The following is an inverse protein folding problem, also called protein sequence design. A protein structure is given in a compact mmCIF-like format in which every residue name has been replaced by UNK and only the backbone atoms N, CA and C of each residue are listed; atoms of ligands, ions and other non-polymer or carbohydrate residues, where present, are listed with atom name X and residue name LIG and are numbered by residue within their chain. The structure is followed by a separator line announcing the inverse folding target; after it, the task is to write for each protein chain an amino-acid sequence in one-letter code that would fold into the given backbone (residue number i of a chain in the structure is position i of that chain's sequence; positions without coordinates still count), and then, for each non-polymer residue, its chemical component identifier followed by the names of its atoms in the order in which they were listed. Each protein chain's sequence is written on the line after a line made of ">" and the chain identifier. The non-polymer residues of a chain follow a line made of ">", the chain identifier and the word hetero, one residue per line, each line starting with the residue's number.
data_IF_916544268291
#
_entry.id   IF_916544268291
#
_cell.length_a   1.000
_cell.length_b   1.000
_cell.length_c   1.000
_cell.angle_alpha   90.00
_cell.angle_beta   90.00
_cell.angle_gamma   90.00
#
_symmetry.space_group_name_H-M   'P 1'
#
loop_
_entity.id
_entity.type
_entity.pdbx_description
1 polymer ?
#
# COMPACT_ATOMS: atom_id res chain seq x y z
N UNK A 1 -2.67 -18.17 -7.71
CA UNK A 1 -2.38 -19.63 -7.04
C UNK A 1 -3.48 -19.14 -5.98
N UNK A 2 -4.22 -19.83 -5.04
CA UNK A 2 -4.36 -19.58 -4.20
C UNK A 2 -3.34 -20.15 -2.45
N UNK A 3 -3.61 -19.73 -1.16
CA UNK A 3 -2.80 -19.66 -0.22
C UNK A 3 -3.69 -20.50 0.74
N UNK A 4 -3.64 -21.49 0.89
CA UNK A 4 -4.02 -21.62 2.72
C UNK A 4 -3.61 -21.23 3.81
N UNK A 5 -4.22 -21.07 5.06
CA UNK A 5 -3.71 -20.86 6.51
C UNK A 5 -5.11 -21.79 6.97
N UNK A 6 -4.76 -21.82 8.26
CA UNK A 6 -5.09 -22.74 9.39
C UNK A 6 -5.05 -21.62 10.37
N UNK A 7 -6.21 -21.28 10.83
CA UNK A 7 -6.24 -20.89 12.35
C UNK A 7 -7.22 -22.02 13.46
N UNK A 8 -6.19 -21.50 14.81
CA UNK A 8 -5.98 -22.35 15.69
C UNK A 8 -6.19 -21.76 17.12
N UNK A 9 -7.28 -22.43 17.96
CA UNK A 9 -7.62 -21.78 18.94
C UNK A 9 -6.88 -22.98 20.14
N UNK A 10 -5.32 -22.53 21.24
CA UNK A 10 -5.16 -22.89 22.10
C UNK A 10 -5.16 -22.02 23.33
N UNK A 11 -5.12 -22.94 24.98
CA UNK A 11 -4.77 -21.97 25.96
C UNK A 11 -4.04 -21.01 25.79
N UNK A 12 -3.81 -20.40 27.29
CA UNK A 12 -2.05 -19.33 27.19
C UNK A 12 -1.50 -20.61 28.09
N UNK A 13 -0.10 -21.20 27.18
CA UNK A 13 0.97 -21.31 27.95
C UNK A 13 0.88 -23.14 27.27
N UNK A 14 -0.41 -23.38 26.01
CA UNK A 14 -0.14 -24.28 25.11
C UNK A 14 1.26 -23.85 24.20
N UNK A 15 2.57 -24.88 23.71
CA UNK A 15 3.28 -24.61 22.59
C UNK A 15 2.34 -24.27 21.27
N UNK A 16 2.92 -23.51 20.41
CA UNK A 16 2.03 -23.28 19.15
C UNK A 16 2.67 -24.40 18.66
N UNK A 17 1.63 -24.61 17.70
CA UNK A 17 1.80 -26.06 16.60
C UNK A 17 3.05 -25.74 15.92
N UNK A 18 3.69 -26.18 15.17
CA UNK A 18 5.30 -26.63 14.29
C UNK A 18 4.98 -25.07 13.55
N UNK A 19 5.39 -24.21 13.87
CA UNK A 19 5.33 -22.95 12.67
C UNK A 19 4.09 -21.84 12.66
N UNK A 20 3.71 -22.48 13.70
CA UNK A 20 2.36 -21.52 13.63
C UNK A 20 2.87 -19.64 14.65
N UNK A 21 2.46 -18.29 14.63
CA UNK A 21 2.26 -17.35 14.81
C UNK A 21 1.02 -16.74 15.46
N UNK A 22 1.15 -16.50 17.00
CA UNK A 22 0.29 -15.98 17.03
C UNK A 22 -0.49 -14.82 16.52
N UNK A 23 -2.48 -14.62 16.09
CA UNK A 23 -2.59 -14.13 15.43
C UNK A 23 -2.47 -12.61 15.50
N UNK A 24 -2.38 -12.11 16.55
CA UNK A 24 -1.95 -10.96 17.22
C UNK A 24 -0.37 -10.26 16.28
N UNK A 25 0.30 -10.83 16.17
CA UNK A 25 1.59 -10.68 15.57
C UNK A 25 1.46 -11.62 13.95
N UNK A 26 0.78 -11.73 13.65
CA UNK A 26 0.82 -12.30 12.39
C UNK A 26 1.07 -11.25 11.30
N UNK A 27 0.94 -9.93 11.24
CA UNK A 27 0.89 -9.36 10.51
C UNK A 27 2.47 -8.83 10.47
N UNK A 28 3.33 -8.87 11.33
CA UNK A 28 4.28 -8.97 11.01
C UNK A 28 5.39 -9.88 10.79
N UNK A 29 4.94 -11.11 11.26
CA UNK A 29 5.70 -12.25 11.32
C UNK A 29 6.18 -12.65 9.79
N UNK A 30 6.01 -12.04 8.67
CA UNK A 30 5.82 -12.49 7.31
C UNK A 30 5.09 -13.42 6.75
N UNK A 31 4.47 -14.40 7.38
CA UNK A 31 3.59 -15.72 7.32
C UNK A 31 2.27 -15.37 6.41
N UNK A 32 2.16 -13.90 6.70
CA UNK A 32 0.96 -13.53 5.81
C UNK A 32 0.95 -11.98 5.37
N UNK A 33 0.67 -11.88 4.37
CA UNK A 33 0.77 -9.96 4.50
C UNK A 33 -0.44 -9.30 5.18
N UNK A 34 -0.15 -7.88 5.46
CA UNK A 34 -0.78 -7.27 5.94
C UNK A 34 -2.65 -7.16 5.29
N UNK A 35 -2.72 -6.94 4.01
CA UNK A 35 -3.39 -6.74 3.26
C UNK A 35 -4.31 -8.61 3.50
N UNK A 36 -3.53 -9.34 3.17
CA UNK A 36 -4.01 -11.19 2.80
C UNK A 36 -4.46 -10.81 4.76
N UNK A 37 -4.23 -11.37 5.76
CA UNK A 37 -4.56 -10.72 7.26
C UNK A 37 -5.98 -10.01 7.57
N UNK A 38 -5.85 -8.64 6.63
CA UNK A 38 -7.35 -7.93 6.78
C UNK A 38 -8.26 -9.04 6.34
N UNK A 39 -8.68 -9.59 4.75
CA UNK A 39 -9.30 -10.38 3.91
C UNK A 39 -9.28 -11.34 4.63
N UNK A 40 -8.52 -11.80 5.96
CA UNK A 40 -8.87 -13.04 6.30
C UNK A 40 -10.00 -12.80 7.62
N UNK A 41 -9.38 -11.48 8.30
CA UNK A 41 -9.96 -11.39 9.68
C UNK A 41 -11.58 -11.38 8.94
N UNK A 42 -11.66 -10.68 8.06
CA UNK A 42 -13.33 -10.39 7.42
C UNK A 42 -13.84 -11.52 6.47
N UNK A 43 -13.52 -12.41 7.03
CA UNK A 43 -14.39 -13.65 6.34
C UNK A 43 -15.35 -13.83 7.47
N UNK A 44 -16.73 -14.12 6.84
CA UNK A 44 -17.76 -14.60 8.00
C UNK A 44 -17.45 -15.96 8.84
N UNK A 45 -16.89 -16.91 8.39
CA UNK A 45 -16.92 -17.81 8.78
C UNK A 45 -15.33 -17.95 9.76
N UNK A 46 -14.44 -16.98 9.54
CA UNK A 46 -13.53 -16.57 10.79
C UNK A 46 -14.04 -15.84 12.08
N UNK A 47 -14.67 -15.25 11.72
CA UNK A 47 -16.05 -14.03 12.74
C UNK A 47 -16.92 -15.56 13.41
N UNK A 48 -17.20 -16.30 12.82
CA UNK A 48 -17.94 -17.25 13.29
C UNK A 48 -17.06 -18.36 14.16
N UNK A 49 -15.88 -18.50 13.99
CA UNK A 49 -14.67 -19.51 14.35
C UNK A 49 -14.35 -18.76 15.60
N UNK A 50 -14.48 -17.35 15.58
CA UNK A 50 -13.85 -17.13 17.14
C UNK A 50 -15.09 -16.76 17.99
N UNK A 51 -16.42 -16.71 17.90
CA UNK A 51 -17.20 -16.51 18.41
C UNK A 51 -17.12 -18.08 19.23
N UNK A 52 -17.28 -18.83 18.20
CA UNK A 52 -17.81 -20.44 19.01
C UNK A 52 -16.02 -20.59 19.79
N UNK A 53 -15.18 -20.14 19.85
CA UNK A 53 -13.39 -20.37 19.92
C UNK A 53 -13.78 -19.18 21.56
N UNK A 54 -14.60 -18.22 21.67
CA UNK A 54 -14.76 -17.59 22.87
C UNK A 54 -13.42 -16.67 22.52
N UNK A 55 -12.50 -16.35 21.06
CA UNK A 55 -11.52 -15.48 21.40
C UNK A 55 -11.86 -14.15 21.35
N UNK A 56 -11.57 -13.21 21.91
CA UNK A 56 -11.66 -12.07 22.37
C UNK A 56 -11.34 -11.22 23.98
N UNK A 57 -11.75 -10.17 23.66
CA UNK A 57 -10.86 -9.15 24.91
C UNK A 57 -11.84 -9.84 26.68
N UNK A 58 -12.96 -10.45 26.47
CA UNK A 58 -13.99 -11.54 27.58
C UNK A 58 -12.93 -12.85 27.75
N UNK A 59 -11.54 -13.14 27.30
CA UNK A 59 -11.59 -14.83 27.13
C UNK A 59 -9.90 -14.39 27.23
N UNK A 60 -9.04 -14.12 27.76
CA UNK A 60 -7.85 -14.23 28.06
C UNK A 60 -7.26 -15.26 28.07
N UNK A 61 -7.47 -16.44 28.38
CA UNK A 61 -6.59 -17.45 28.63
C UNK A 61 -6.94 -18.20 27.06
N UNK A 62 -7.48 -17.55 26.04
CA UNK A 62 -8.07 -17.82 25.02
C UNK A 62 -6.65 -17.73 23.70
N UNK A 63 -5.88 -18.02 22.76
CA UNK A 63 -4.77 -17.52 22.15
C UNK A 63 -5.38 -18.01 20.70
N UNK A 64 -5.29 -17.20 19.94
CA UNK A 64 -5.74 -17.86 18.58
C UNK A 64 -4.19 -17.46 17.83
N UNK A 65 -3.75 -18.59 17.29
CA UNK A 65 -2.80 -19.13 15.99
C UNK A 65 -2.96 -18.85 14.51
N UNK A 66 -2.17 -18.66 14.07
CA UNK A 66 -2.16 -18.66 12.21
C UNK A 66 -0.89 -19.90 12.02
N UNK A 67 -1.26 -20.59 11.29
CA UNK A 67 -0.54 -21.27 10.67
C UNK A 67 -0.31 -21.54 9.06
N UNK A 68 0.68 -21.53 8.44
CA UNK A 68 0.55 -21.39 6.36
C UNK A 68 0.21 -23.22 6.29
N UNK A 69 -1.07 -22.84 5.38
CA UNK A 69 -1.06 -24.59 5.10
C UNK A 69 -2.55 -25.13 5.57
N UNK A 70 -2.41 -26.37 5.59
CA UNK A 70 -4.22 -26.96 6.25
C UNK A 70 -2.97 -27.56 7.74
N UNK A 71 -4.09 -27.28 8.60
CA UNK A 71 -3.20 -28.59 9.83
C UNK A 71 -4.23 -29.04 10.61
N UNK A 72 -4.89 -29.83 10.80
CA UNK A 72 -5.88 -30.71 11.51
C UNK A 72 -5.23 -31.33 12.97
N UNK A 73 -6.18 -30.32 13.82
CA UNK A 73 -5.74 -31.09 15.17
C UNK A 73 -6.82 -31.64 15.95
N UNK A 74 -6.66 -33.11 16.67
CA UNK A 74 -7.68 -33.87 17.50
C UNK A 74 -8.25 -33.07 18.74
N UNK A 75 -6.72 -32.23 19.46
CA UNK A 75 -6.97 -31.35 20.65
C UNK A 75 -7.45 -30.12 20.81
N UNK A 76 -7.48 -29.70 19.17
CA UNK A 76 -7.73 -28.12 19.64
C UNK A 76 -8.65 -27.57 18.60
N UNK A 77 -9.66 -26.73 18.28
CA UNK A 77 -10.28 -26.33 17.56
C UNK A 77 -9.66 -25.63 16.01
N UNK A 78 -9.40 -26.21 14.55
CA UNK A 78 -9.02 -25.63 13.82
C UNK A 78 -10.37 -25.00 12.66
N UNK A 79 -9.69 -24.25 11.89
CA UNK A 79 -10.43 -23.52 10.68
C UNK A 79 -9.25 -23.65 9.66
N UNK A 80 -9.27 -24.53 8.27
CA UNK A 80 -8.70 -23.83 7.34
C UNK A 80 -9.46 -23.19 6.21
N UNK A 81 -8.54 -21.71 6.34
CA UNK A 81 -9.06 -20.83 5.19
C UNK A 81 -8.16 -21.02 3.63
N UNK A 82 -9.14 -20.86 2.67
CA UNK A 82 -8.20 -21.02 1.61
C UNK A 82 -8.60 -19.06 0.95
N UNK A 83 -7.35 -18.31 0.75
CA UNK A 83 -7.22 -16.89 -0.19
C UNK A 83 -7.11 -17.22 -0.94
N UNK A 84 -7.66 -16.49 -1.79
CA UNK A 84 -7.40 -16.00 -3.32
C UNK A 84 -5.98 -15.41 -3.31
N UNK A 85 -5.04 -15.66 -4.15
CA UNK A 85 -4.10 -14.13 -4.77
C UNK A 85 -4.79 -12.76 -4.22
N UNK A 86 -4.49 -12.21 -3.65
CA UNK A 86 -4.31 -10.79 -3.60
C UNK A 86 -4.60 -10.13 -5.52
N UNK A 87 -5.09 -10.11 -6.13
CA UNK A 87 -5.07 -9.35 -7.28
C UNK A 87 -3.23 -8.39 -7.39
N UNK A 88 -2.56 -9.15 -8.02
CA UNK A 88 -1.59 -8.21 -8.72
C UNK A 88 -1.63 -6.77 -8.78
N UNK A 89 -1.17 -5.88 -7.99
CA UNK A 89 -1.74 -4.23 -8.59
C UNK A 89 -0.79 -3.84 -9.90
N UNK A 90 -1.44 -3.23 -10.51
CA UNK A 90 -0.48 -3.01 -11.99
C UNK A 90 -0.37 -1.47 -11.38
N UNK A 91 1.33 -1.18 -11.43
CA UNK A 91 1.85 -0.19 -11.47
C UNK A 91 2.51 0.13 -12.82
N UNK A 92 1.39 1.48 -13.35
CA UNK A 92 2.11 1.93 -14.37
C UNK A 92 3.15 3.33 -14.32
N UNK A 93 4.53 3.48 -14.57
CA UNK A 93 5.46 4.82 -14.68
C UNK A 93 4.69 6.07 -15.66
N UNK A 94 3.98 6.27 -15.47
CA UNK A 94 4.08 8.17 -16.21
C UNK A 94 5.09 9.29 -15.70
N UNK A 95 5.95 8.81 -15.56
CA UNK A 95 7.17 9.40 -15.25
C UNK A 95 8.17 9.40 -16.46
N UNK A 96 8.94 10.72 -16.97
CA UNK A 96 9.49 11.02 -18.19
C UNK A 96 11.04 9.51 -17.85
N UNK A 97 11.20 8.83 -16.89
CA UNK A 97 12.46 8.51 -16.73
C UNK A 97 11.98 6.97 -15.77
N UNK A 98 13.07 6.22 -16.01
CA UNK A 98 12.67 4.45 -14.88
C UNK A 98 12.68 5.22 -14.03
N UNK A 99 11.83 4.46 -13.07
CA UNK A 99 12.43 4.88 -11.35
C UNK A 99 12.63 2.90 -10.63
N UNK A 100 13.33 3.21 -9.78
CA UNK A 100 13.37 1.68 -8.68
C UNK A 100 12.84 2.29 -7.69
N UNK A 101 11.84 1.43 -7.55
CA UNK A 101 11.03 1.27 -5.96
C UNK A 101 11.44 -0.13 -5.06
N UNK A 102 12.06 0.20 -4.09
CA UNK A 102 12.23 -1.30 -3.51
C UNK A 102 13.13 -2.51 -3.97
N UNK A 103 14.29 -1.40 -5.02
CA UNK A 103 15.32 -2.60 -5.74
C UNK A 103 14.75 -3.00 -7.02
N UNK A 104 13.68 -2.69 -7.59
CA UNK A 104 12.89 -3.04 -8.26
C UNK A 104 12.49 -1.91 -9.56
N UNK A 105 13.26 -2.03 -10.64
CA UNK A 105 12.96 -1.10 -11.50
C UNK A 105 12.06 -0.71 -12.09
N UNK A 106 10.94 -0.07 -12.35
CA UNK A 106 9.84 0.03 -13.27
C UNK A 106 10.23 0.95 -14.75
N UNK A 107 9.85 0.78 -16.31
CA UNK A 107 10.25 1.22 -17.36
C UNK A 107 9.33 2.67 -17.12
N UNK A 108 9.69 3.85 -17.79
CA UNK A 108 8.35 4.71 -18.30
C UNK A 108 6.98 3.82 -19.15
N UNK A 109 6.46 4.23 -19.21
CA UNK A 109 5.02 3.94 -20.01
C UNK A 109 5.33 4.89 -21.67
N UNK A 110 5.66 5.66 -21.37
CA UNK A 110 5.69 6.71 -22.43
C UNK A 110 4.96 8.03 -22.42
N UNK A 111 3.56 7.94 -21.68
CA UNK A 111 2.61 8.67 -21.24
C UNK A 111 3.27 9.44 -20.21
N UNK A 112 3.09 10.80 -20.32
CA UNK A 112 3.72 11.58 -19.57
C UNK A 112 2.70 12.67 -19.32
N UNK A 113 1.42 12.64 -18.74
CA UNK A 113 0.99 13.83 -18.20
C UNK A 113 1.50 15.07 -17.86
N UNK A 114 0.87 15.69 -18.90
CA UNK A 114 1.44 17.87 -18.49
C UNK A 114 -0.06 18.24 -17.64
N UNK A 115 0.36 19.06 -17.20
CA UNK A 115 -0.71 20.12 -16.46
C UNK A 115 -0.09 21.27 -17.62
N UNK A 116 -1.84 22.03 -18.18
CA UNK A 116 -1.20 23.06 -19.22
C UNK A 116 -1.28 24.18 -17.76
N UNK A 117 -0.53 24.84 -18.38
CA UNK A 117 -0.33 26.23 -17.57
C UNK A 117 -0.39 27.40 -17.72
N UNK A 118 -1.55 28.17 -17.51
CA UNK A 118 -1.50 29.93 -17.66
C UNK A 118 -0.84 30.96 -17.01
N UNK A 119 0.06 31.38 -17.52
CA UNK A 119 0.86 32.40 -16.21
C UNK A 119 0.05 33.53 -17.04
N UNK A 120 -0.06 34.78 -15.83
CA UNK A 120 -0.70 36.49 -16.06
C UNK A 120 0.42 36.93 -14.88
N UNK A 121 0.88 38.62 -15.64
CA UNK A 121 1.30 39.25 -14.39
C UNK A 121 0.21 39.92 -13.78
N UNK A 122 0.00 39.89 -12.48
CA UNK A 122 -0.60 40.68 -11.74
C UNK A 122 -0.53 41.47 -10.88
N UNK A 123 0.83 41.74 -10.78
CA UNK A 123 1.50 42.70 -9.53
C UNK A 123 2.74 43.11 -10.57
N UNK A 124 3.55 44.19 -9.61
CA UNK A 124 4.94 44.49 -10.07
C UNK A 124 5.21 45.07 -8.82
N UNK A 125 6.20 45.09 -7.98
CA UNK A 125 7.49 45.54 -6.84
C UNK A 125 8.61 45.80 -7.42
N UNK A 126 8.84 46.85 -7.03
CA UNK A 126 10.02 47.67 -7.01
C UNK A 126 11.16 47.46 -6.00
N UNK A 127 12.29 46.62 -6.40
CA UNK A 127 13.63 46.45 -5.16
C UNK A 127 14.31 47.17 -5.84
N UNK A 128 15.47 48.16 -5.25
CA UNK A 128 16.28 48.56 -5.45
C UNK A 128 16.35 49.50 -7.14
N UNK A 129 15.31 49.98 -6.93
CA UNK A 129 15.37 51.10 -8.50
C UNK A 129 14.46 49.75 -9.65
N UNK A 130 14.61 48.58 -9.58
CA UNK A 130 14.38 47.31 -10.48
C UNK A 130 12.73 47.24 -9.98
N UNK A 131 11.99 47.22 -11.23
CA UNK A 131 10.64 47.10 -11.01
C UNK A 131 10.72 45.20 -11.83
N UNK A 132 10.17 44.48 -10.68
CA UNK A 132 10.14 42.81 -11.09
C UNK A 132 8.49 42.73 -10.62
N UNK A 133 8.00 41.94 -11.98
CA UNK A 133 6.79 41.54 -12.53
C UNK A 133 6.60 40.57 -11.29
N UNK A 134 5.07 40.75 -10.56
CA UNK A 134 5.08 39.23 -9.94
C UNK A 134 4.01 38.75 -10.87
N UNK A 135 3.77 37.45 -10.68
CA UNK A 135 2.87 36.40 -11.76
C UNK A 135 1.94 35.47 -10.91
N UNK A 136 1.11 35.18 -11.47
CA UNK A 136 0.29 34.31 -10.55
C UNK A 136 0.41 32.88 -12.17
N UNK A 137 0.23 31.68 -11.86
CA UNK A 137 0.35 30.74 -12.62
C UNK A 137 -0.90 29.99 -12.29
N UNK A 138 -1.95 29.50 -13.05
CA UNK A 138 -2.87 28.41 -13.04
C UNK A 138 -2.71 27.32 -13.64
N UNK A 139 -3.36 25.84 -13.82
CA UNK A 139 -3.09 25.19 -13.96
C UNK A 139 -4.37 24.33 -14.28
N UNK A 140 -4.15 24.19 -15.65
CA UNK A 140 -5.73 22.87 -16.33
C UNK A 140 -5.53 21.71 -16.25
N UNK A 141 -6.27 21.19 -16.74
CA UNK A 141 -6.61 19.78 -16.89
C UNK A 141 -5.48 18.99 -17.69
N UNK A 142 -4.99 17.80 -17.23
CA UNK A 142 -4.14 17.20 -18.15
C UNK A 142 -5.41 16.18 -18.97
N UNK A 143 -5.26 16.01 -20.03
CA UNK A 143 -5.50 15.53 -20.97
C UNK A 143 -4.83 13.70 -21.52
N UNK A 144 -3.56 14.24 -20.82
CA UNK A 144 -3.17 13.16 -21.63
C UNK A 144 -2.90 11.74 -20.38
N UNK A 145 -3.69 12.38 -19.03
CA UNK A 145 -3.66 11.40 -17.80
C UNK A 145 -4.91 10.28 -17.51
N UNK A 146 -4.23 9.49 -17.35
CA UNK A 146 -5.24 7.87 -17.81
C UNK A 146 -6.62 7.92 -16.49
N UNK A 147 -7.37 7.83 -17.35
CA UNK A 147 -8.83 7.33 -16.07
C UNK A 147 -8.07 6.11 -15.27
N UNK A 148 -8.91 6.73 -14.38
CA UNK A 148 -8.73 5.49 -12.75
C UNK A 148 -9.28 3.75 -13.57
N UNK A 149 -8.47 2.36 -13.85
CA UNK A 149 -8.69 1.59 -13.72
C UNK A 149 -8.28 0.38 -12.08
N UNK A 150 -9.56 -0.45 -12.04
CA UNK A 150 -9.65 -1.00 -10.81
C UNK A 150 -7.86 -2.04 -10.80
N UNK A 151 -7.61 -1.75 -9.61
CA UNK A 151 -6.15 -2.61 -9.52
C UNK A 151 -4.90 -1.53 -10.61
N UNK A 152 -5.60 -0.92 -10.73
CA UNK A 152 -3.92 -0.31 -11.26
C UNK A 152 -3.65 1.29 -10.84
N UNK A 153 -2.38 1.18 -10.72
CA UNK A 153 -1.83 2.64 -9.76
C UNK A 153 -0.86 3.65 -10.96
N UNK A 154 -1.00 4.18 -10.73
CA UNK A 154 -0.15 5.49 -11.68
C UNK A 154 0.95 5.80 -11.29
N UNK A 155 1.99 5.76 -11.23
CA UNK A 155 3.31 6.41 -10.83
C UNK A 155 3.49 8.00 -11.56
N UNK A 156 3.01 8.81 -10.65
CA UNK A 156 3.13 10.42 -11.70
C UNK A 156 3.91 11.43 -10.40
N UNK A 157 4.61 12.59 -11.23
CA UNK A 157 5.41 13.48 -10.80
C UNK A 157 4.09 14.06 -9.87
N UNK A 158 4.72 14.72 -8.82
CA UNK A 158 4.09 14.87 -7.95
C UNK A 158 3.20 15.92 -7.59
N UNK A 159 3.32 17.17 -8.86
CA UNK A 159 2.53 18.12 -9.54
C UNK A 159 1.52 17.98 -9.71
N UNK A 160 1.57 16.55 -10.43
CA UNK A 160 0.08 16.04 -10.83
C UNK A 160 -0.57 14.94 -9.95
N UNK A 161 -0.23 14.79 -9.35
CA UNK A 161 -1.18 13.96 -7.83
C UNK A 161 -1.60 15.23 -7.32
N UNK A 162 -1.02 16.13 -7.22
CA UNK A 162 -1.32 17.17 -6.36
C UNK A 162 -2.52 18.04 -6.77
N UNK A 163 -2.47 17.70 -8.38
CA UNK A 163 -3.44 18.85 -8.67
C UNK A 163 -4.63 17.74 -9.27
N UNK A 164 -4.41 16.42 -8.90
CA UNK A 164 -5.80 15.51 -8.67
C UNK A 164 -6.06 15.02 -7.40
N UNK A 165 -6.29 15.51 -6.05
CA UNK A 165 -6.44 15.06 -4.93
C UNK A 165 -7.68 13.55 -4.47
N UNK A 166 -8.83 13.94 -5.38
CA UNK A 166 -9.49 13.01 -5.11
C UNK A 166 -9.24 11.44 -6.29
N UNK A 167 -8.18 11.88 -6.67
CA UNK A 167 -7.77 10.35 -7.42
C UNK A 167 -6.97 9.81 -6.57
N UNK A 168 -7.50 8.05 -6.18
CA UNK A 168 -6.57 7.61 -5.16
C UNK A 168 -5.70 6.25 -5.36
N UNK A 169 -5.60 6.09 -6.74
CA UNK A 169 -4.42 5.44 -8.24
C UNK A 169 -3.45 6.27 -8.37
N UNK A 170 -3.30 7.35 -7.93
CA UNK A 170 -1.90 8.53 -8.32
C UNK A 170 -0.74 8.32 -7.06
N UNK A 171 -0.16 8.04 -7.48
CA UNK A 171 1.19 7.26 -6.56
C UNK A 171 1.89 8.64 -7.04
N UNK A 172 3.07 9.01 -6.25
CA UNK A 172 4.51 9.09 -6.13
C UNK A 172 5.90 8.56 -5.67
N UNK A 173 7.08 8.93 -6.49
CA UNK A 173 8.19 8.56 -5.36
C UNK A 173 8.19 8.92 -4.33
N UNK A 174 8.29 8.08 -3.47
CA UNK A 174 9.00 8.67 -1.89
C UNK A 174 10.25 9.25 -1.49
N UNK A 175 10.55 9.01 -0.36
CA UNK A 175 11.86 9.64 -0.26
C UNK A 175 12.68 8.97 -0.59
N UNK A 176 13.72 9.94 -1.46
CA UNK A 176 15.16 9.46 -2.16
C UNK A 176 15.65 8.25 -1.64
N UNK A 177 16.15 7.01 -1.51
CA UNK A 177 17.24 6.24 -1.00
C UNK A 177 18.77 6.18 -1.73
N UNK A 178 19.34 6.70 -0.87
CA UNK A 178 20.68 7.23 -1.39
C UNK A 178 22.09 6.03 -0.78
N UNK A 179 22.68 6.26 -1.72
CA UNK A 179 23.66 5.15 -1.84
C UNK A 179 25.12 5.63 -0.56
N UNK A 180 26.23 5.14 -0.11
CA UNK A 180 27.30 5.66 0.82
C UNK A 180 27.82 6.68 -0.12
N UNK A 181 27.87 7.25 -0.76
CA UNK A 181 28.62 8.48 -1.84
C UNK A 181 27.44 9.60 -1.76
N UNK A 182 25.77 9.10 -1.76
CA UNK A 182 24.56 10.36 -1.18
C UNK A 182 23.96 10.07 -2.49
N UNK A 183 24.10 9.38 -3.74
CA UNK A 183 23.77 9.30 -5.09
C UNK A 183 22.08 8.97 -4.74
N UNK A 184 21.12 9.32 -5.38
CA UNK A 184 20.25 8.65 -5.66
C UNK A 184 20.27 7.23 -6.54
N UNK A 185 19.16 6.42 -5.49
CA UNK A 185 19.68 5.25 -6.22
C UNK A 185 18.18 4.63 -6.05
N UNK A 186 17.05 5.15 -5.69
CA UNK A 186 15.81 4.70 -5.59
C UNK A 186 15.38 4.94 -5.14
N UNK A 187 13.93 4.57 -4.14
CA UNK A 187 12.79 5.32 -3.47
C UNK A 187 12.39 3.72 -2.42
N UNK A 188 12.38 3.86 -1.16
CA UNK A 188 12.05 2.33 -0.43
C UNK A 188 10.47 2.68 -0.40
N UNK A 189 9.53 3.41 -0.51
CA UNK A 189 8.33 4.04 -0.64
C UNK A 189 7.97 4.30 -1.86
N UNK A 190 6.31 4.15 -2.28
CA UNK A 190 5.27 4.83 -3.10
C UNK A 190 4.49 6.08 -2.21
N UNK A 191 4.60 7.55 -2.24
CA UNK A 191 3.65 8.29 -1.28
C UNK A 191 2.71 8.23 -2.73
N UNK A 192 1.49 9.16 -1.61
CA UNK A 192 0.12 9.80 -2.00
C UNK A 192 -0.11 10.83 -1.75
N UNK A 193 -0.62 11.78 -2.05
CA UNK A 193 -1.66 12.74 -1.23
C UNK A 193 -2.41 13.04 -0.32
N UNK A 194 -2.73 13.21 0.92
CA UNK A 194 -3.61 13.55 2.00
C UNK A 194 -4.77 13.15 1.48
N UNK A 195 -5.54 12.63 2.46
CA UNK A 195 -7.19 12.63 2.56
C UNK A 195 -7.63 13.58 3.39
#
# INVERSE_FOLDING_TARGET
>A
MSRMYTLFSALVGDEAPLGGVELAEAGDSGLISPPDLARLMDLPQVREFFTENNYGPDAPEEVMYLVAGELESGRFPTLTITLPEAPVATLLNLTPHPITVCGTVIPPTGIIPRLPERTSQVDTVTFEGVDIPIVETTFGESAELPDPTPGTYLVVPARIALAYPHRTDLLMPGAAERDGDGRIVGVNALARVPR
#
